data_IF_247454466568
#
_entry.id   IF_247454466568
#
_cell.length_a   1.000
_cell.length_b   1.000
_cell.length_c   1.000
_cell.angle_alpha   90.00
_cell.angle_beta   90.00
_cell.angle_gamma   90.00
#
_symmetry.space_group_name_H-M   'P 1'
#
loop_
_entity.id
_entity.type
_entity.pdbx_description
1 polymer ?
#
# COMPACT_ATOMS: atom_id res chain seq x y z
N UNK A 1 -15.86 -2.39 3.97
CA UNK A 1 -14.98 -1.38 4.33
C UNK A 1 -14.76 -0.47 2.94
N UNK A 2 -14.82 1.57 3.67
CA UNK A 2 -15.05 1.97 2.38
C UNK A 2 -14.06 2.57 1.76
N UNK A 3 -14.14 2.70 0.58
CA UNK A 3 -12.72 2.72 -0.07
C UNK A 3 -12.45 4.35 -0.79
N UNK A 4 -11.61 4.69 -1.53
CA UNK A 4 -11.68 5.13 -3.07
C UNK A 4 -12.18 4.88 -4.18
N UNK A 5 -12.97 5.06 -4.75
CA UNK A 5 -13.87 4.47 -6.00
C UNK A 5 -13.66 5.24 -7.24
N UNK A 6 -13.03 6.55 -7.19
CA UNK A 6 -13.02 7.78 -8.48
C UNK A 6 -11.73 7.21 -9.14
N UNK A 7 -11.14 7.46 -10.01
CA UNK A 7 -10.20 7.66 -11.15
C UNK A 7 -8.65 7.33 -10.54
N UNK A 8 -8.17 6.35 -10.19
CA UNK A 8 -6.96 6.48 -9.33
C UNK A 8 -6.05 7.61 -9.84
N UNK A 9 -5.66 7.19 -11.03
CA UNK A 9 -4.61 8.01 -12.02
C UNK A 9 -4.56 9.52 -11.09
N UNK A 10 -5.84 10.05 -11.08
CA UNK A 10 -5.96 11.86 -10.83
C UNK A 10 -5.09 11.99 -9.48
N UNK A 11 -4.91 10.84 -8.28
CA UNK A 11 -4.26 11.20 -7.03
C UNK A 11 -2.80 10.70 -7.55
N UNK A 12 -2.24 9.81 -8.45
CA UNK A 12 -0.76 9.57 -8.94
C UNK A 12 -0.38 11.24 -9.72
N UNK A 13 -1.32 11.45 -10.56
CA UNK A 13 -1.24 13.23 -10.64
C UNK A 13 -1.22 14.11 -10.09
N UNK A 14 -1.93 14.40 -8.84
CA UNK A 14 -1.76 14.92 -7.68
C UNK A 14 -0.53 15.04 -6.85
N UNK A 15 -0.02 14.05 -6.61
CA UNK A 15 0.91 13.76 -6.29
C UNK A 15 2.10 14.15 -6.84
N UNK A 16 2.42 13.62 -8.28
CA UNK A 16 3.38 14.09 -9.11
C UNK A 16 4.49 12.82 -9.15
N UNK A 17 4.04 12.00 -8.77
CA UNK A 17 5.22 10.24 -8.57
C UNK A 17 3.73 9.19 -9.21
N UNK A 18 4.25 8.08 -9.15
CA UNK A 18 3.41 6.82 -9.72
C UNK A 18 3.53 6.02 -8.16
N UNK A 19 2.47 6.02 -7.66
CA UNK A 19 1.25 4.99 -6.85
C UNK A 19 1.04 3.97 -7.30
N UNK A 20 1.73 3.33 -8.21
CA UNK A 20 1.60 1.98 -8.77
C UNK A 20 -0.06 1.14 -8.52
N UNK A 21 -1.09 2.14 -8.46
CA UNK A 21 -2.46 1.52 -8.38
C UNK A 21 -3.28 0.34 -9.39
N UNK A 22 -2.27 0.72 -10.95
CA UNK A 22 -2.88 -0.14 -11.92
C UNK A 22 -2.13 -1.38 -12.38
N UNK A 23 -1.45 -1.43 -11.62
CA UNK A 23 0.19 -2.78 -11.47
C UNK A 23 0.53 -2.69 -12.48
N UNK A 24 0.88 -3.85 -13.71
CA UNK A 24 1.75 -3.50 -14.77
C UNK A 24 1.73 -2.45 -15.77
N UNK A 25 -0.29 -1.80 -15.76
CA UNK A 25 0.11 -0.38 -16.74
C UNK A 25 0.67 0.87 -15.94
N UNK A 26 1.21 0.85 -15.14
CA UNK A 26 2.20 1.77 -14.42
C UNK A 26 3.35 1.61 -14.38
N UNK A 27 3.68 0.80 -15.16
CA UNK A 27 5.10 0.42 -15.57
C UNK A 27 5.54 0.42 -17.29
N UNK A 28 4.38 0.72 -18.11
CA UNK A 28 4.30 1.23 -19.29
C UNK A 28 4.09 2.55 -19.84
N UNK A 29 4.13 3.08 -20.86
CA UNK A 29 4.06 4.35 -21.57
C UNK A 29 2.75 4.68 -21.63
N UNK A 30 1.54 4.00 -21.31
CA UNK A 30 0.01 3.63 -21.34
C UNK A 30 -0.11 4.54 -19.50
N UNK A 31 0.95 4.65 -19.05
CA UNK A 31 0.74 5.49 -17.51
C UNK A 31 0.16 7.18 -17.70
N UNK A 32 -0.81 7.99 -16.77
CA UNK A 32 -1.09 8.83 -16.73
C UNK A 32 0.02 9.89 -16.71
N UNK A 33 0.81 9.42 -15.39
CA UNK A 33 1.77 10.28 -15.41
C UNK A 33 3.20 10.48 -16.49
N UNK A 34 3.28 9.52 -17.63
CA UNK A 34 3.94 9.72 -18.39
C UNK A 34 3.14 10.53 -19.65
N UNK A 35 2.11 10.47 -19.63
CA UNK A 35 1.22 11.26 -20.92
C UNK A 35 0.67 12.50 -20.60
N UNK A 36 0.42 12.97 -19.26
CA UNK A 36 -0.11 14.12 -18.73
C UNK A 36 0.61 14.18 -17.30
N UNK A 37 1.86 15.12 -17.23
CA UNK A 37 2.29 15.48 -16.11
C UNK A 37 1.92 16.57 -15.32
N UNK A 38 0.84 16.81 -15.26
CA UNK A 38 0.44 17.94 -14.56
C UNK A 38 -0.91 18.25 -13.64
N UNK A 39 -0.86 18.43 -12.65
CA UNK A 39 -2.07 18.22 -11.64
C UNK A 39 -3.34 18.56 -12.50
N UNK A 40 -4.19 17.31 -11.64
CA UNK A 40 -5.58 16.97 -12.37
C UNK A 40 -6.44 18.65 -12.04
N UNK A 41 -7.18 18.92 -12.85
CA UNK A 41 -8.08 20.30 -13.19
C UNK A 41 -8.06 21.39 -14.16
N UNK A 42 -8.99 22.21 -14.13
CA UNK A 42 -8.73 23.06 -15.10
C UNK A 42 -7.52 24.09 -15.00
N UNK A 43 -7.18 24.41 -13.66
CA UNK A 43 -5.48 24.89 -13.50
C UNK A 43 -4.64 24.44 -13.36
N UNK A 44 -4.50 23.05 -13.81
CA UNK A 44 -3.56 21.80 -14.07
C UNK A 44 -1.97 22.48 -14.36
N UNK A 45 -2.62 23.06 -15.40
CA UNK A 45 -1.50 23.27 -16.83
C UNK A 45 -0.72 24.67 -15.76
N UNK A 46 -1.37 25.06 -15.46
CA UNK A 46 -0.42 27.09 -14.82
C UNK A 46 0.90 26.79 -13.99
N UNK A 47 1.12 27.81 -13.72
CA UNK A 47 2.27 27.86 -12.89
C UNK A 47 2.70 26.89 -11.45
N UNK A 48 2.80 26.45 -11.15
CA UNK A 48 2.82 25.87 -10.01
C UNK A 48 3.45 26.64 -8.89
N UNK A 49 2.75 26.59 -7.91
CA UNK A 49 2.80 27.45 -6.96
C UNK A 49 3.90 26.71 -5.95
N UNK A 50 4.97 27.04 -5.13
CA UNK A 50 5.62 26.46 -4.67
C UNK A 50 4.83 25.94 -3.14
N UNK A 51 4.71 24.60 -2.68
CA UNK A 51 4.20 24.19 -1.59
C UNK A 51 5.28 23.96 -0.39
N UNK A 52 4.61 25.06 0.61
CA UNK A 52 5.16 25.41 1.67
C UNK A 52 4.38 24.96 3.22
N UNK A 53 5.04 24.86 4.43
CA UNK A 53 4.30 24.55 5.26
C UNK A 53 3.47 23.41 5.41
N UNK A 54 2.49 23.90 6.01
CA UNK A 54 1.32 23.12 5.98
C UNK A 54 0.98 22.19 4.60
N UNK A 55 1.08 22.79 3.68
CA UNK A 55 1.14 22.32 2.52
C UNK A 55 1.90 21.18 2.08
N UNK A 56 3.06 21.02 2.70
CA UNK A 56 3.51 19.94 2.33
C UNK A 56 3.34 18.94 3.14
N UNK A 57 3.16 19.05 4.58
CA UNK A 57 2.83 18.26 5.38
C UNK A 57 1.62 17.48 4.95
N UNK A 58 0.72 18.23 4.64
CA UNK A 58 -0.84 17.59 4.07
C UNK A 58 -0.40 16.42 3.14
N UNK A 59 0.01 17.13 1.81
CA UNK A 59 0.87 16.34 0.35
C UNK A 59 1.64 15.23 1.11
N UNK A 60 2.37 15.12 2.29
CA UNK A 60 3.10 13.44 2.96
C UNK A 60 2.08 12.81 2.87
N UNK A 61 1.69 13.22 3.82
CA UNK A 61 0.17 12.77 4.61
C UNK A 61 -0.78 11.79 3.76
N UNK A 62 -1.16 13.16 2.38
CA UNK A 62 -1.72 12.38 1.41
C UNK A 62 -1.46 11.39 0.43
N UNK A 63 0.07 11.86 -0.02
CA UNK A 63 0.75 10.81 -0.71
C UNK A 63 0.76 9.04 0.46
N UNK A 64 0.73 8.82 1.63
CA UNK A 64 1.37 7.79 2.50
C UNK A 64 -0.12 7.09 2.49
N UNK A 65 -1.20 8.09 2.71
CA UNK A 65 -2.73 7.15 3.20
C UNK A 65 -3.35 6.93 1.90
N UNK A 66 -2.97 7.67 -0.03
CA UNK A 66 -3.14 7.13 -0.85
C UNK A 66 -3.03 6.00 -1.33
N UNK A 67 -1.15 5.85 -0.99
CA UNK A 67 -0.61 4.77 -1.11
C UNK A 67 -1.56 3.52 -0.90
N UNK A 68 -1.79 3.25 0.54
CA UNK A 68 -2.22 2.10 1.28
C UNK A 68 -3.59 2.08 0.96
N UNK A 69 -4.20 2.98 0.48
CA UNK A 69 -5.65 2.90 -0.24
C UNK A 69 -6.84 3.52 1.19
N UNK A 70 -6.18 4.12 1.99
CA UNK A 70 -7.01 4.24 3.37
C UNK A 70 -7.77 5.94 2.76
N UNK A 71 -8.84 5.88 3.71
CA UNK A 71 -9.65 6.87 4.24
C UNK A 71 -8.93 7.39 5.41
N UNK A 72 -8.89 8.62 5.50
CA UNK A 72 -8.78 9.85 6.43
C UNK A 72 -8.88 8.95 7.95
N UNK A 73 -9.89 8.90 8.19
CA UNK A 73 -10.47 8.55 9.58
C UNK A 73 -9.64 7.10 9.56
N UNK A 74 -9.26 6.54 8.74
CA UNK A 74 -8.80 4.89 8.87
C UNK A 74 -7.37 4.98 9.25
N UNK A 75 -6.54 5.97 8.51
CA UNK A 75 -5.17 6.20 8.50
C UNK A 75 -4.97 7.35 9.78
N UNK A 76 -6.02 7.86 10.58
CA UNK A 76 -6.14 8.99 11.87
C UNK A 76 -5.85 7.58 12.63
N UNK A 77 -6.80 6.64 12.86
CA UNK A 77 -6.64 5.93 13.60
C UNK A 77 -5.46 5.12 14.22
N UNK A 78 -5.09 4.84 12.93
CA UNK A 78 -3.45 4.24 12.86
C UNK A 78 -2.64 4.83 13.75
N UNK A 79 -2.76 6.29 13.33
CA UNK A 79 -1.74 6.91 13.51
C UNK A 79 -1.75 7.39 14.93
N UNK A 80 -3.22 7.33 16.13
CA UNK A 80 -3.29 7.20 17.07
C UNK A 80 -2.75 6.27 17.95
N UNK A 81 -2.56 5.28 17.27
CA UNK A 81 -2.28 3.42 17.93
C UNK A 81 -0.73 3.74 17.70
N UNK A 82 -0.25 4.22 16.51
CA UNK A 82 1.28 4.43 16.59
C UNK A 82 1.67 5.24 17.83
N UNK A 83 0.91 6.57 18.15
CA UNK A 83 1.74 7.52 19.18
C UNK A 83 1.59 6.78 20.44
N UNK A 84 0.42 5.79 20.80
CA UNK A 84 0.70 4.91 21.67
C UNK A 84 1.52 3.87 22.03
N UNK A 85 2.28 3.25 20.76
CA UNK A 85 3.57 2.61 21.16
C UNK A 85 5.10 3.12 21.38
N UNK A 86 5.10 2.21 22.05
CA UNK A 86 6.68 2.73 22.54
C UNK A 86 7.80 2.75 21.27
N UNK A 87 8.08 3.93 21.24
CA UNK A 87 9.45 3.81 19.77
C UNK A 87 9.16 5.09 19.06
N UNK A 88 10.13 5.58 17.87
CA UNK A 88 9.64 6.69 16.63
C UNK A 88 7.98 6.32 15.86
N UNK A 89 7.16 7.09 16.42
CA UNK A 89 5.79 7.44 15.85
C UNK A 89 5.60 7.02 14.62
N UNK A 90 6.39 7.49 13.53
CA UNK A 90 6.71 7.40 12.35
C UNK A 90 6.95 6.28 11.66
N UNK A 91 7.98 5.63 12.59
CA UNK A 91 8.45 4.04 12.46
C UNK A 91 7.27 2.97 12.48
N UNK A 92 6.60 3.85 13.58
CA UNK A 92 5.00 2.78 14.26
C UNK A 92 4.41 2.83 13.32
N UNK A 93 3.90 3.79 12.64
CA UNK A 93 2.85 3.82 12.08
C UNK A 93 2.58 3.43 10.62
N UNK A 94 4.47 3.59 10.15
CA UNK A 94 5.05 3.11 8.63
C UNK A 94 4.39 1.39 8.88
N UNK A 95 5.81 0.76 9.99
CA UNK A 95 5.17 -0.81 10.22
C UNK A 95 3.35 -1.04 10.66
N UNK A 96 2.66 -0.04 11.05
CA UNK A 96 1.42 -1.06 11.27
C UNK A 96 0.75 -0.88 9.87
N UNK A 97 0.91 0.00 8.72
CA UNK A 97 0.40 0.39 7.41
C UNK A 97 1.13 -1.04 6.41
N UNK A 98 2.10 -1.45 6.85
CA UNK A 98 2.93 -2.48 6.36
C UNK A 98 2.10 -3.71 6.68
N UNK A 99 2.24 -3.75 7.97
CA UNK A 99 1.47 -5.15 8.29
C UNK A 99 -0.15 -5.45 8.47
N UNK A 100 -0.64 -4.55 7.75
CA UNK A 100 -2.13 -5.00 7.18
C UNK A 100 -2.28 -6.07 6.09
N UNK A 101 -3.55 -7.10 6.04
CA UNK A 101 -2.90 -7.98 5.78
C UNK A 101 -2.93 -7.63 3.89
N UNK A 102 -3.95 -6.33 3.68
CA UNK A 102 -3.71 -6.15 2.04
C UNK A 102 -2.29 -5.81 1.77
N UNK A 103 -1.68 -4.91 2.18
CA UNK A 103 -0.07 -4.36 2.03
C UNK A 103 0.21 -5.90 2.08
N UNK A 104 0.33 -6.69 3.07
CA UNK A 104 1.44 -7.76 2.91
C UNK A 104 1.18 -9.20 2.04
N UNK A 105 0.01 -9.09 1.62
CA UNK A 105 -0.74 -9.42 0.44
C UNK A 105 -0.35 -9.19 -1.45
N UNK A 106 -0.04 -7.47 -1.24
CA UNK A 106 0.85 -7.31 -1.99
C UNK A 106 2.43 -7.63 -2.16
N UNK A 107 2.65 -7.29 -0.73
CA UNK A 107 4.37 -7.27 -0.49
C UNK A 107 4.81 -8.92 -1.20
N UNK A 108 3.99 -9.68 -1.12
CA UNK A 108 3.84 -11.20 -1.11
C UNK A 108 3.92 -11.52 -2.44
N UNK A 109 3.32 -10.59 -3.67
CA UNK A 109 3.13 -10.51 -5.43
C UNK A 109 1.34 -11.55 -5.35
N UNK A 110 0.95 -11.63 -4.74
CA UNK A 110 0.04 -12.13 -4.77
C UNK A 110 -0.89 -11.52 -5.29
N UNK A 111 -0.84 -9.71 -5.28
CA UNK A 111 -1.74 -8.96 -6.29
C UNK A 111 -0.79 -7.98 -6.77
N UNK A 112 -1.02 -7.46 -7.90
CA UNK A 112 -0.35 -6.50 -9.32
C UNK A 112 -0.36 -5.06 -8.32
N UNK A 113 -1.09 -5.10 -7.78
CA UNK A 113 -1.66 -3.42 -6.99
C UNK A 113 -2.38 -3.73 -5.57
N UNK A 114 -1.98 -2.13 -4.56
CA UNK A 114 -2.65 -2.49 -3.12
C UNK A 114 -4.40 -2.90 -3.80
N UNK A 115 -4.79 -1.74 -4.32
CA UNK A 115 -6.04 -2.64 -4.93
C UNK A 115 -6.44 -3.44 -5.28
N UNK A 116 -5.23 -4.30 -5.80
CA UNK A 116 -6.28 -5.80 -6.42
C UNK A 116 -5.64 -6.72 -5.23
N UNK A 117 -4.45 -6.89 -4.69
CA UNK A 117 -4.54 -7.43 -3.33
C UNK A 117 -5.69 -7.32 -2.54
N UNK A 118 -6.15 -5.62 -2.28
CA UNK A 118 -7.27 -5.58 -1.20
C UNK A 118 -8.06 -6.24 -2.08
N UNK A 119 -8.52 -6.47 -3.36
CA UNK A 119 -10.07 -6.64 -3.74
C UNK A 119 -9.71 -8.84 -3.27
N UNK A 120 -8.86 -9.26 -3.43
CA UNK A 120 -8.46 -10.64 -3.26
C UNK A 120 -8.38 -11.11 -1.57
N UNK A 121 -8.27 -10.03 -0.84
CA UNK A 121 -8.67 -10.50 0.77
C UNK A 121 -9.76 -10.02 0.87
N UNK A 122 -10.84 -9.21 0.31
CA UNK A 122 -12.10 -9.40 0.74
C UNK A 122 -12.86 -10.13 0.10
N UNK A 123 -12.30 -10.64 -1.19
CA UNK A 123 -13.25 -11.75 -1.63
C UNK A 123 -13.14 -13.15 -0.85
N UNK A 124 -12.41 -13.31 0.16
CA UNK A 124 -11.99 -14.16 0.96
C UNK A 124 -11.41 -15.51 0.16
N UNK A 125 -10.09 -15.21 -0.51
CA UNK A 125 -9.15 -16.02 -1.51
C UNK A 125 -8.00 -16.00 -0.75
N UNK A 126 -7.85 -15.52 0.26
CA UNK A 126 -7.21 -15.80 1.39
C UNK A 126 -7.05 -16.27 3.09
N UNK A 127 -6.20 -17.01 2.95
CA UNK A 127 -6.54 -17.70 4.59
C UNK A 127 -4.91 -17.53 5.13
N UNK A 128 -5.20 -17.21 6.80
CA UNK A 128 -3.77 -16.83 7.91
C UNK A 128 -4.16 -18.25 8.86
N UNK A 129 -2.83 -18.85 8.80
CA UNK A 129 -3.04 -19.90 9.89
C UNK A 129 -3.95 -20.80 9.49
N UNK A 130 -4.30 -21.22 8.31
CA UNK A 130 -5.31 -21.85 7.65
C UNK A 130 -6.96 -21.60 7.95
N UNK A 131 -7.18 -20.34 8.44
CA UNK A 131 -8.98 -19.69 8.64
C UNK A 131 -8.76 -18.60 7.81
N UNK A 132 -9.64 -18.70 6.69
CA UNK A 132 -10.25 -17.45 5.96
C UNK A 132 -10.20 -16.73 6.31
N UNK A 133 -10.02 -15.48 6.42
CA UNK A 133 -9.81 -13.99 6.65
C UNK A 133 -10.21 -13.11 5.09
N UNK A 134 -11.20 -12.48 5.00
CA UNK A 134 -11.79 -11.33 4.45
C UNK A 134 -11.98 -9.90 4.90
N UNK A 135 -11.25 -9.48 6.02
CA UNK A 135 -10.53 -8.17 6.63
C UNK A 135 -9.58 -7.73 5.91
N UNK A 136 -9.60 -6.52 5.40
CA UNK A 136 -8.00 -6.15 4.81
C UNK A 136 -7.15 -5.25 5.85
N UNK A 137 -7.88 -4.96 6.54
CA UNK A 137 -7.02 -4.21 7.92
C UNK A 137 -6.49 -5.42 8.85
N UNK A 138 -6.97 -6.31 8.75
CA UNK A 138 -6.62 -7.56 10.01
C UNK A 138 -4.80 -7.29 9.83
N UNK A 139 -4.19 -7.34 11.17
CA UNK A 139 -3.20 -7.14 11.62
C UNK A 139 -2.26 -8.35 11.57
N UNK A 140 -1.29 -8.72 10.70
CA UNK A 140 -0.05 -9.91 10.71
C UNK A 140 0.58 -9.41 11.79
N UNK A 141 1.28 -10.80 12.18
CA UNK A 141 1.73 -10.77 13.14
C UNK A 141 3.08 -11.36 12.91
N UNK A 142 4.10 -11.49 13.77
CA UNK A 142 5.68 -12.63 13.44
C UNK A 142 4.83 -14.01 13.66
N UNK A 143 5.47 -14.71 13.05
CA UNK A 143 4.91 -16.19 12.53
C UNK A 143 3.61 -16.59 12.13
N UNK A 144 2.90 -15.51 11.70
CA UNK A 144 1.76 -15.69 10.57
C UNK A 144 2.51 -16.02 9.49
N UNK A 145 1.23 -17.64 8.84
CA UNK A 145 1.44 -17.76 7.69
C UNK A 145 0.38 -17.53 7.00
N UNK A 146 0.58 -16.52 5.50
CA UNK A 146 -0.60 -16.27 4.81
C UNK A 146 -0.52 -16.87 3.39
N UNK A 147 -1.68 -17.80 3.01
CA UNK A 147 -1.70 -18.30 1.88
C UNK A 147 -2.89 -17.78 0.90
N UNK A 148 -2.80 -18.17 -0.04
CA UNK A 148 -3.39 -18.57 -1.04
C UNK A 148 -4.66 -19.90 -0.88
N UNK A 149 -6.37 -19.86 -0.29
CA UNK A 149 -7.02 -20.76 -0.42
C UNK A 149 -7.06 -21.91 -1.15
N UNK A 150 -6.84 -23.13 -1.09
CA UNK A 150 -6.85 -23.92 -2.33
C UNK A 150 -7.75 -23.86 -3.11
N UNK A 151 -9.15 -23.77 -3.30
CA UNK A 151 -9.81 -23.53 -4.53
C UNK A 151 -9.75 -21.97 -5.30
N UNK A 152 -8.65 -21.44 -4.63
CA UNK A 152 -8.57 -19.91 -5.42
C UNK A 152 -7.19 -19.82 -5.94
N UNK A 153 -6.74 -21.62 -5.77
CA UNK A 153 -5.09 -21.28 -6.46
C UNK A 153 -4.81 -21.21 -7.94
N UNK A 154 -5.85 -21.91 -8.75
CA UNK A 154 -6.10 -21.36 -10.27
C UNK A 154 -6.96 -20.17 -10.33
N UNK A 155 -6.81 -19.38 -9.80
CA UNK A 155 -7.69 -18.08 -10.02
C UNK A 155 -6.52 -17.26 -11.10
N UNK A 156 -7.05 -17.04 -12.29
CA UNK A 156 -6.51 -16.14 -13.25
C UNK A 156 -5.44 -15.05 -12.74
N UNK A 157 -6.60 -14.16 -12.37
CA UNK A 157 -5.91 -13.07 -11.67
C UNK A 157 -5.26 -12.87 -10.59
N UNK A 158 -5.12 -13.75 -10.06
CA UNK A 158 -3.49 -14.16 -8.97
C UNK A 158 -2.60 -14.97 -9.69
N UNK A 159 -2.79 -16.12 -10.92
CA UNK A 159 -1.54 -16.27 -11.12
C UNK A 159 -1.13 -15.39 -12.16
N UNK A 160 -1.70 -14.69 -13.06
CA UNK A 160 -1.31 -13.07 -13.71
C UNK A 160 -0.61 -11.99 -12.15
N UNK A 161 -0.73 -12.06 -11.44
CA UNK A 161 -0.47 -11.11 -10.86
C UNK A 161 1.27 -11.76 -10.25
N UNK A 162 1.08 -13.14 -9.57
CA UNK A 162 2.13 -13.67 -9.26
C UNK A 162 3.50 -13.50 -10.20
N UNK A 163 3.16 -13.60 -11.51
CA UNK A 163 3.87 -13.33 -12.51
C UNK A 163 4.50 -12.13 -13.16
N UNK A 164 3.08 -11.71 -13.07
CA UNK A 164 3.81 -10.00 -13.31
C UNK A 164 4.64 -9.04 -11.83
N UNK A 165 4.41 -9.79 -11.19
CA UNK A 165 5.58 -8.93 -9.76
C UNK A 165 6.91 -10.44 -9.35
N UNK A 166 6.94 -11.50 -10.33
CA UNK A 166 8.44 -12.20 -10.04
C UNK A 166 10.01 -11.88 -10.02
N UNK A 167 9.63 -10.22 -10.38
CA UNK A 167 10.83 -9.49 -10.99
C UNK A 167 10.79 -8.06 -9.51
N UNK A 168 9.93 -8.60 -8.92
CA UNK A 168 10.11 -7.59 -7.74
C UNK A 168 10.75 -8.14 -6.20
N UNK A 169 11.52 -7.52 -5.50
CA UNK A 169 11.92 -8.16 -4.48
C UNK A 169 11.06 -8.09 -3.32
N UNK A 170 11.54 -9.52 -2.66
CA UNK A 170 10.59 -9.47 -1.59
C UNK A 170 11.05 -9.08 0.18
N UNK A 171 10.28 -8.02 0.81
CA UNK A 171 10.93 -7.29 1.87
C UNK A 171 11.39 -8.62 2.93
N UNK A 172 12.37 -8.31 3.39
CA UNK A 172 13.22 -8.93 4.68
C UNK A 172 12.24 -9.28 5.58
N UNK A 173 11.31 -8.75 6.07
CA UNK A 173 10.13 -9.26 7.43
C UNK A 173 9.61 -10.09 6.64
N UNK A 174 9.51 -10.59 5.36
CA UNK A 174 8.45 -12.18 4.83
C UNK A 174 9.69 -12.64 4.06
N UNK A 175 8.98 -14.18 4.21
CA UNK A 175 9.28 -15.06 3.04
C UNK A 175 8.49 -15.42 2.94
N UNK A 176 8.29 -15.54 1.17
CA UNK A 176 7.76 -16.30 0.21
C UNK A 176 7.78 -17.28 -0.67
N UNK A 177 7.38 -17.99 -0.96
CA UNK A 177 6.84 -19.42 -1.81
C UNK A 177 5.79 -18.98 -2.66
N UNK A 178 6.40 -18.26 -4.10
CA UNK A 178 5.52 -17.84 -4.77
C UNK A 178 5.05 -18.98 -5.56
N UNK A 179 5.50 -20.38 -5.96
CA UNK A 179 4.99 -21.76 -6.45
C UNK A 179 3.96 -22.00 -5.60
N UNK A 180 3.76 -21.67 -4.62
CA UNK A 180 2.89 -22.53 -3.57
C UNK A 180 2.13 -21.66 -2.96
N UNK A 181 2.17 -20.17 -3.64
CA UNK A 181 1.32 -19.37 -3.33
C UNK A 181 1.15 -19.17 -1.26
N UNK A 182 2.32 -19.21 -0.85
CA UNK A 182 2.09 -18.56 0.48
C UNK A 182 3.38 -18.19 0.98
N UNK A 183 3.31 -17.52 2.37
CA UNK A 183 4.37 -16.85 2.76
C UNK A 183 4.26 -16.76 4.29
N UNK A 184 5.41 -16.42 5.09
CA UNK A 184 5.54 -16.33 6.32
C UNK A 184 5.75 -14.85 7.14
N UNK A 185 5.72 -14.41 8.19
CA UNK A 185 6.01 -13.59 8.79
C UNK A 185 6.76 -13.67 9.38
N UNK A 186 8.37 -13.13 9.44
CA UNK A 186 9.40 -13.39 9.96
C UNK A 186 10.14 -12.23 10.35
N UNK A 187 9.07 -11.49 10.60
CA UNK A 187 9.82 -10.04 11.46
C UNK A 187 9.20 -9.19 11.49
N UNK A 188 9.09 -7.86 12.24
CA UNK A 188 8.45 -6.27 11.61
C UNK A 188 8.89 -5.70 10.84
N UNK A 189 7.79 -4.64 9.96
CA UNK A 189 8.49 -4.44 8.80
C UNK A 189 9.49 -2.92 8.96
N UNK A 190 10.68 -2.83 9.04
CA UNK A 190 11.04 -1.34 9.12
C UNK A 190 11.48 -0.14 7.86
N UNK A 191 11.86 0.45 8.31
CA UNK A 191 11.72 2.06 7.27
C UNK A 191 12.33 1.14 5.71
N UNK A 192 14.06 0.50 6.42
CA UNK A 192 14.53 0.20 5.09
C UNK A 192 13.83 -0.84 4.20
N UNK A 193 12.49 -0.93 4.19
CA UNK A 193 11.89 -2.07 3.79
C UNK A 193 10.47 -1.19 2.79
N UNK A 194 10.53 -0.12 2.99
CA UNK A 194 9.49 0.75 2.43
C UNK A 194 10.13 1.28 1.39
N UNK A 195 10.70 0.04 0.01
CA UNK A 195 11.56 1.05 -0.81
C UNK A 195 10.74 1.75 -1.89
N UNK A 196 9.35 1.10 -2.13
CA UNK A 196 8.37 1.48 -3.02
C UNK A 196 8.19 3.24 -2.92
N UNK A 197 8.39 4.04 -2.03
CA UNK A 197 7.81 5.66 -2.02
C UNK A 197 8.62 5.94 -1.22
N UNK A 198 9.49 7.18 -1.43
CA UNK A 198 9.80 8.12 -0.57
C UNK A 198 8.93 8.49 0.16
N UNK A 199 9.08 8.57 1.49
CA UNK A 199 8.36 8.82 2.79
C UNK A 199 9.18 9.68 4.02
N UNK A 200 8.70 11.40 4.44
CA UNK A 200 8.80 11.81 5.37
C UNK A 200 7.86 11.85 6.05
N UNK A 201 8.25 10.42 6.98
CA UNK A 201 6.94 10.50 7.61
C UNK A 201 6.92 11.82 9.85
N UNK A 202 8.34 12.52 9.27
CA UNK A 202 8.35 13.80 10.57
C UNK A 202 7.35 14.38 10.01
N UNK A 203 6.99 14.88 8.73
CA UNK A 203 5.75 15.97 8.50
C UNK A 203 4.49 15.24 8.46
N UNK A 204 4.02 14.09 8.56
CA UNK A 204 3.30 13.55 8.98
C UNK A 204 2.93 13.57 10.54
N UNK A 205 3.70 13.32 11.22
CA UNK A 205 3.93 13.59 12.29
C UNK A 205 3.49 14.84 13.22
N UNK A 206 4.08 15.93 12.54
CA UNK A 206 4.40 17.41 12.52
C UNK A 206 2.91 17.88 12.34
N UNK A 207 2.51 17.15 11.37
CA UNK A 207 0.93 17.63 10.81
C UNK A 207 -0.33 17.28 11.66
N UNK A 208 0.14 16.21 12.60
CA UNK A 208 -1.38 15.72 13.68
C UNK A 208 -0.57 15.90 14.77
N UNK A 209 0.74 16.55 15.27
CA UNK A 209 0.91 17.22 16.49
C UNK A 209 0.21 18.98 17.09
N UNK A 210 -0.55 19.35 15.84
CA UNK A 210 -0.84 20.74 16.16
C UNK A 210 -2.51 20.73 16.65
#
# INVERSE_FOLDING_TARGET
>A
MARYINPVCRLCRREGMKLFFKGERCHTEKCAIEKRNFVPGQHGKDRKQKIVGYGLQLREKQKVKRFYGLLERQFHNLYEKALKMKGVTGDNLLSMLERRLDSAVYRMGFGSSHPQARQIVRHGHIQVNGRKVNIPSFMVKVGDVIEVREPSRNHATILAARDATAHLPVPNWLEVDREALKGRVIGLPKREDLVQIQVNERLIVELYSK
#
